data_IF_864270489435
#
_entry.id   IF_864270489435
#
_cell.length_a   1.000
_cell.length_b   1.000
_cell.length_c   1.000
_cell.angle_alpha   90.00
_cell.angle_beta   90.00
_cell.angle_gamma   90.00
#
_symmetry.space_group_name_H-M   'P 1'
#
loop_
_entity.id
_entity.type
_entity.pdbx_description
1 polymer ?
#
# COMPACT_ATOMS: atom_id res chain seq x y z
N UNK A 1 -1.92 -15.85 1.24
CA UNK A 1 -3.40 -16.38 0.79
C UNK A 1 -3.95 -17.35 0.35
N UNK A 2 -4.84 -18.50 0.23
CA UNK A 2 -5.24 -19.45 -0.27
C UNK A 2 -6.26 -18.86 -0.76
N UNK A 3 -6.15 -18.59 -2.57
CA UNK A 3 -7.11 -17.82 -3.43
C UNK A 3 -7.56 -18.27 -4.85
N UNK A 4 -8.67 -18.72 -5.31
CA UNK A 4 -8.78 -19.04 -6.49
C UNK A 4 -8.91 -17.68 -8.12
N UNK A 5 -9.33 -17.84 -8.90
CA UNK A 5 -9.74 -16.97 -9.72
C UNK A 5 -10.48 -15.70 -9.08
N UNK A 6 -11.42 -16.18 -8.66
CA UNK A 6 -12.59 -16.03 -8.03
C UNK A 6 -13.16 -15.44 -6.30
N UNK A 7 -12.39 -16.24 -5.72
CA UNK A 7 -12.62 -15.98 -4.53
C UNK A 7 -10.66 -15.91 -3.77
N UNK A 8 -10.95 -15.21 -2.39
CA UNK A 8 -9.81 -16.01 -1.21
C UNK A 8 -10.71 -16.34 -0.50
N UNK A 9 -10.05 -17.72 -0.10
CA UNK A 9 -10.35 -18.94 1.59
C UNK A 9 -9.69 -18.22 2.89
N UNK A 10 -8.67 -17.99 2.47
CA UNK A 10 -8.04 -17.60 3.45
C UNK A 10 -6.68 -16.69 3.73
N UNK A 11 -6.31 -15.72 4.21
CA UNK A 11 -4.96 -15.16 4.67
C UNK A 11 -4.34 -15.28 5.70
N UNK A 12 -3.28 -15.61 5.40
CA UNK A 12 -1.97 -15.62 6.45
C UNK A 12 -0.82 -14.85 6.39
N UNK A 13 -1.16 -13.95 7.39
CA UNK A 13 -0.13 -12.91 7.47
C UNK A 13 1.28 -13.55 7.64
N UNK A 14 2.56 -12.28 6.82
CA UNK A 14 3.78 -12.96 7.23
C UNK A 14 4.23 -12.46 8.05
N UNK A 15 5.83 -13.09 8.94
CA UNK A 15 6.44 -12.42 9.60
C UNK A 15 7.67 -11.02 8.86
N UNK A 16 7.13 -9.72 9.72
CA UNK A 16 7.94 -8.67 9.07
C UNK A 16 8.90 -8.99 8.56
N UNK A 17 10.08 -9.53 9.93
CA UNK A 17 11.30 -9.39 9.76
C UNK A 17 11.55 -10.46 8.31
N UNK A 18 10.90 -11.77 7.79
CA UNK A 18 10.90 -12.78 7.12
C UNK A 18 10.47 -12.03 5.29
N UNK A 19 10.08 -10.81 5.50
CA UNK A 19 9.39 -9.91 4.34
C UNK A 19 10.84 -9.30 4.05
N UNK A 20 11.15 -8.53 5.21
CA UNK A 20 12.64 -7.69 4.83
C UNK A 20 13.53 -8.43 4.32
N UNK A 21 13.99 -9.86 5.01
CA UNK A 21 14.98 -10.59 4.73
C UNK A 21 15.25 -11.15 3.39
N UNK A 22 13.68 -11.16 2.75
CA UNK A 22 13.33 -12.27 1.73
C UNK A 22 13.50 -10.79 0.12
N UNK A 23 13.38 -9.48 0.63
CA UNK A 23 13.35 -8.70 0.09
C UNK A 23 14.86 -8.21 -0.49
N UNK A 24 16.08 -8.16 0.76
CA UNK A 24 17.13 -8.25 1.17
C UNK A 24 18.23 -8.91 0.43
N UNK A 25 17.36 -10.21 0.41
CA UNK A 25 18.36 -11.05 -0.02
C UNK A 25 18.32 -10.60 -1.99
N UNK A 26 16.91 -10.34 -2.32
CA UNK A 26 16.79 -10.44 -3.60
C UNK A 26 18.12 -9.19 -4.30
N UNK A 27 17.99 -7.73 -3.40
CA UNK A 27 18.14 -6.55 -3.59
C UNK A 27 19.83 -6.14 -3.89
N UNK A 28 20.42 -7.16 -2.64
CA UNK A 28 21.71 -7.66 -2.67
C UNK A 28 22.11 -8.64 -3.84
N UNK A 29 21.46 -9.36 -4.69
CA UNK A 29 21.88 -10.44 -5.63
C UNK A 29 21.80 -9.67 -6.80
N UNK A 30 20.68 -8.77 -7.49
CA UNK A 30 20.72 -8.15 -8.26
C UNK A 30 20.02 -7.39 -8.63
N UNK A 31 20.20 -6.13 -9.82
CA UNK A 31 19.80 -4.68 -9.55
C UNK A 31 18.76 -4.80 -10.06
N UNK A 32 17.54 -3.96 -9.07
CA UNK A 32 16.29 -3.82 -9.69
C UNK A 32 15.53 -2.67 -10.02
N UNK A 33 14.65 -2.94 -11.07
CA UNK A 33 14.36 -1.64 -11.67
C UNK A 33 13.23 -0.51 -11.07
N UNK A 34 12.24 -1.51 -10.58
CA UNK A 34 11.48 -1.09 -10.10
C UNK A 34 10.42 -1.84 -8.71
N UNK A 35 10.28 -1.25 -7.60
CA UNK A 35 9.38 -1.98 -6.75
C UNK A 35 7.74 -1.85 -7.00
N UNK A 36 7.04 -3.45 -7.19
CA UNK A 36 5.70 -3.52 -6.87
C UNK A 36 4.70 -3.86 -5.83
N UNK A 37 4.26 -3.22 -5.21
CA UNK A 37 3.26 -3.30 -3.58
C UNK A 37 1.96 -3.29 -3.93
N UNK A 38 1.45 -4.35 -3.93
CA UNK A 38 0.06 -4.83 -3.96
C UNK A 38 -0.84 -4.91 -2.92
N UNK A 39 -1.07 -6.08 -2.41
CA UNK A 39 -1.90 -6.46 -0.99
C UNK A 39 -0.55 -6.52 -0.10
N UNK A 40 -1.25 -5.59 1.02
CA UNK A 40 -0.42 -6.20 2.51
C UNK A 40 -1.55 -6.16 3.10
N UNK A 41 -1.36 -7.08 4.15
CA UNK A 41 -2.54 -7.41 5.16
C UNK A 41 -2.08 -7.47 5.90
N UNK A 42 -1.02 -6.40 6.92
CA UNK A 42 -0.87 -6.40 8.23
C UNK A 42 0.21 -5.29 8.22
N UNK A 43 -0.18 -3.83 9.74
CA UNK A 43 0.39 -3.06 9.32
C UNK A 43 2.43 -2.91 9.52
N UNK A 44 2.58 -3.87 10.46
CA UNK A 44 3.88 -4.54 10.71
C UNK A 44 4.73 -4.57 9.47
N UNK A 45 3.87 -5.30 8.33
CA UNK A 45 4.33 -5.77 7.12
C UNK A 45 4.53 -4.73 6.23
N UNK A 46 3.71 -3.65 6.45
CA UNK A 46 4.15 -2.24 5.42
C UNK A 46 5.14 -1.68 5.75
N UNK A 47 5.24 -1.31 7.51
CA UNK A 47 6.71 -1.11 8.05
C UNK A 47 7.57 -1.64 7.72
N UNK A 48 7.74 -3.16 7.55
CA UNK A 48 9.28 -3.87 7.20
C UNK A 48 9.64 -3.52 5.50
N UNK A 49 8.52 -3.28 4.67
CA UNK A 49 8.42 -2.70 3.40
C UNK A 49 8.83 -1.83 3.38
N UNK A 50 8.14 -0.68 3.85
CA UNK A 50 8.41 0.75 3.48
C UNK A 50 9.94 1.06 4.07
N UNK A 51 10.60 0.26 5.20
CA UNK A 51 11.86 0.46 5.63
C UNK A 51 12.88 -0.14 4.68
N UNK A 52 12.70 -0.79 3.92
CA UNK A 52 13.13 -1.58 2.69
C UNK A 52 13.50 -0.68 1.59
N UNK A 53 12.01 -0.47 0.84
CA UNK A 53 12.03 0.89 0.10
C UNK A 53 12.53 2.17 0.40
N UNK A 54 12.58 3.22 1.43
CA UNK A 54 13.56 3.41 1.99
C UNK A 54 15.05 3.47 1.86
N UNK A 55 15.88 2.35 1.62
CA UNK A 55 16.55 2.42 1.56
C UNK A 55 17.25 2.54 0.23
N UNK A 56 16.70 2.62 -0.64
CA UNK A 56 16.55 2.05 -2.34
C UNK A 56 15.86 3.87 -3.29
N UNK A 57 15.78 4.80 -2.32
CA UNK A 57 15.19 5.79 -2.93
C UNK A 57 15.10 6.21 -3.97
N UNK A 58 16.05 5.83 -5.37
CA UNK A 58 16.70 5.79 -6.69
C UNK A 58 15.53 4.93 -7.25
N UNK A 59 15.07 3.64 -6.80
CA UNK A 59 13.93 2.87 -7.78
C UNK A 59 12.71 2.98 -7.57
N UNK A 60 11.85 3.38 -8.52
CA UNK A 60 10.87 3.51 -9.21
C UNK A 60 9.68 2.56 -7.68
N UNK A 61 8.89 3.41 -7.20
CA UNK A 61 7.80 2.18 -6.25
C UNK A 61 6.49 2.37 -6.92
N UNK A 62 5.98 1.20 -7.57
CA UNK A 62 4.65 0.96 -7.79
C UNK A 62 3.46 1.02 -6.49
N UNK A 63 2.70 1.52 -6.24
CA UNK A 63 1.95 1.08 -5.24
C UNK A 63 0.19 0.78 -5.58
N UNK A 64 0.02 -0.47 -5.58
CA UNK A 64 -1.15 -0.62 -5.24
C UNK A 64 -2.46 -1.34 -4.53
N UNK A 65 -2.40 -0.53 -3.81
CA UNK A 65 -3.19 -0.86 -2.31
C UNK A 65 -4.48 -1.97 -2.90
N UNK A 66 -4.62 -3.13 -2.12
CA UNK A 66 -6.04 -3.81 -2.22
C UNK A 66 -6.54 -4.18 -0.67
N UNK A 67 -8.12 -3.32 -0.69
CA UNK A 67 -8.48 -3.04 0.85
C UNK A 67 -9.35 -4.49 0.69
N UNK A 68 -9.54 -5.37 -0.07
CA UNK A 68 -10.57 -6.13 -0.16
C UNK A 68 -10.65 -7.57 0.29
N UNK A 69 -9.10 -7.35 0.79
CA UNK A 69 -8.50 -8.84 1.35
C UNK A 69 -8.48 -8.89 3.06
N UNK A 70 -8.74 -7.53 3.67
CA UNK A 70 -8.99 -7.78 5.15
C UNK A 70 -10.62 -7.61 5.34
N UNK A 71 -11.26 -7.71 5.20
CA UNK A 71 -13.37 -7.90 5.56
C UNK A 71 -13.24 -8.32 6.85
N UNK A 72 -12.38 -8.89 7.40
CA UNK A 72 -12.66 -9.53 9.08
C UNK A 72 -12.72 -8.88 10.04
N UNK A 73 -11.67 -7.81 10.11
CA UNK A 73 -11.35 -6.70 11.30
C UNK A 73 -11.17 -5.15 11.41
N UNK A 74 -12.87 -4.39 11.12
CA UNK A 74 -12.36 -3.12 10.81
C UNK A 74 -11.09 -2.18 11.52
N UNK A 75 -10.65 -2.69 12.76
CA UNK A 75 -9.57 -1.97 13.47
C UNK A 75 -8.07 -2.37 13.20
N UNK A 76 -8.31 -3.24 12.49
CA UNK A 76 -6.72 -3.80 11.63
C UNK A 76 -6.73 -3.61 10.47
N UNK A 77 -8.06 -3.15 10.18
CA UNK A 77 -8.11 -2.43 8.16
C UNK A 77 -7.67 -0.59 8.39
N UNK A 78 -7.86 -0.07 9.74
CA UNK A 78 -7.60 1.35 9.64
C UNK A 78 -6.48 1.33 10.16
N UNK A 79 -5.76 0.34 11.22
CA UNK A 79 -3.96 0.68 11.11
C UNK A 79 -3.57 0.25 10.15
N UNK A 80 -3.87 -0.59 9.24
CA UNK A 80 -3.47 -1.07 7.67
C UNK A 80 -3.36 0.19 7.04
N UNK A 81 -4.40 0.84 6.88
CA UNK A 81 -4.75 1.97 5.85
C UNK A 81 -3.21 3.43 5.73
N UNK A 82 -3.95 3.60 7.16
CA UNK A 82 -2.57 4.81 8.09
C UNK A 82 -1.36 4.38 7.83
N UNK A 83 -0.43 2.82 8.12
CA UNK A 83 0.06 3.18 7.97
C UNK A 83 0.74 2.79 6.41
N UNK A 84 -0.33 2.31 5.50
CA UNK A 84 -0.21 2.69 3.70
C UNK A 84 0.06 3.68 3.77
N UNK A 85 -0.85 5.09 3.92
CA UNK A 85 -1.09 6.35 3.83
C UNK A 85 0.34 7.04 4.45
N UNK A 86 0.92 6.79 5.57
CA UNK A 86 1.51 7.30 6.53
C UNK A 86 3.55 7.00 6.03
N UNK A 87 3.95 5.31 5.32
CA UNK A 87 4.44 4.69 5.37
C UNK A 87 5.27 4.82 3.60
N UNK A 88 3.95 3.83 3.13
CA UNK A 88 4.62 3.67 1.94
C UNK A 88 4.18 5.21 0.56
N UNK A 89 2.87 5.45 0.66
CA UNK A 89 2.25 6.81 -0.11
C UNK A 89 3.36 7.93 -0.09
N UNK A 90 4.09 8.10 0.92
CA UNK A 90 4.82 9.37 0.67
C UNK A 90 5.46 9.01 -0.11
N UNK A 91 6.24 7.85 -0.38
CA UNK A 91 7.68 7.13 -1.37
C UNK A 91 6.97 6.54 -2.42
N UNK A 92 5.80 6.79 -2.56
CA UNK A 92 5.26 6.30 -4.29
C UNK A 92 5.46 6.59 -4.99
N UNK A 93 6.47 6.54 -6.67
CA UNK A 93 6.53 6.83 -7.26
C UNK A 93 5.08 6.68 -8.29
N UNK A 94 4.51 5.79 -8.14
CA UNK A 94 2.55 5.58 -9.13
C UNK A 94 2.02 5.24 -8.44
N UNK A 95 0.94 5.48 -7.74
CA UNK A 95 -0.27 4.74 -7.13
C UNK A 95 -1.17 4.81 -7.64
N UNK A 96 -1.65 3.33 -7.87
CA UNK A 96 -2.67 3.24 -8.81
C UNK A 96 -4.03 2.50 -8.10
N UNK A 97 -5.11 2.87 -8.14
CA UNK A 97 -6.14 2.97 -6.92
C UNK A 97 -7.61 3.17 -8.05
N UNK A 98 -8.64 2.35 -6.78
CA UNK A 98 -9.54 3.43 -7.20
C UNK A 98 -10.42 4.44 -6.60
N UNK A 99 -11.47 4.56 -7.06
CA UNK A 99 -12.27 6.07 -6.00
C UNK A 99 -11.93 5.71 -4.80
N UNK A 100 -12.52 4.44 -3.89
CA UNK A 100 -13.06 3.99 -2.70
C UNK A 100 -11.48 4.25 -2.11
N UNK A 101 -10.21 3.89 -2.84
CA UNK A 101 -9.12 3.24 -2.35
C UNK A 101 -8.58 4.71 -2.22
N UNK A 102 -8.67 5.71 -2.84
CA UNK A 102 -7.72 7.28 -3.09
C UNK A 102 -8.81 7.62 -1.36
N UNK A 103 -9.72 7.80 -1.55
CA UNK A 103 -10.66 8.32 -0.16
C UNK A 103 -10.12 7.48 0.73
N UNK A 104 -9.99 6.40 1.01
CA UNK A 104 -9.84 5.78 2.42
C UNK A 104 -7.98 6.02 2.93
N UNK A 105 -7.23 5.81 1.61
CA UNK A 105 -5.75 6.46 1.79
C UNK A 105 -5.54 8.04 2.32
N UNK A 106 -6.44 8.81 1.73
CA UNK A 106 -6.46 10.23 2.24
C UNK A 106 -7.38 10.41 3.49
N UNK A 107 -8.15 9.75 4.05
CA UNK A 107 -8.54 9.63 5.18
C UNK A 107 -8.55 8.03 5.40
N UNK A 108 -7.56 7.85 6.72
CA UNK A 108 -7.47 6.05 6.62
C UNK A 108 -8.30 6.48 7.93
N UNK A 109 -8.61 7.46 8.81
CA UNK A 109 -9.68 7.44 10.05
C UNK A 109 -10.84 7.17 9.40
N UNK A 110 -11.44 6.02 9.44
CA UNK A 110 -13.50 5.77 9.25
C UNK A 110 -14.08 6.61 9.55
N UNK A 111 -13.64 7.37 11.01
CA UNK A 111 -14.31 7.97 11.76
C UNK A 111 -14.54 9.34 11.50
N UNK A 112 -13.56 9.82 10.56
CA UNK A 112 -13.43 11.18 9.92
C UNK A 112 -14.60 11.37 9.24
N UNK A 113 -14.55 12.63 8.37
CA UNK A 113 -15.37 13.21 7.51
C UNK A 113 -14.42 12.67 5.79
N UNK A 114 -14.98 12.32 5.05
CA UNK A 114 -14.31 11.66 4.03
C UNK A 114 -14.01 12.94 3.07
N UNK A 115 -12.56 12.89 2.53
CA UNK A 115 -12.53 13.80 1.67
C UNK A 115 -13.71 13.77 0.22
N UNK A 116 -13.46 14.75 -0.70
CA UNK A 116 -13.90 14.48 -2.20
C UNK A 116 -13.03 14.06 -3.48
N UNK A 117 -12.72 14.02 -3.76
CA UNK A 117 -11.65 12.85 -5.07
C UNK A 117 -10.97 13.99 -5.14
N UNK A 118 -10.72 15.47 -5.20
CA UNK A 118 -10.11 16.10 -5.61
C UNK A 118 -8.93 16.33 -4.25
N UNK A 119 -9.85 16.78 -2.76
CA UNK A 119 -9.14 16.91 -2.10
C UNK A 119 -8.63 15.77 -1.80
N UNK A 120 -9.05 14.55 -1.89
CA UNK A 120 -7.75 13.10 -1.76
C UNK A 120 -6.61 12.88 -2.86
N UNK A 121 -6.92 13.51 -3.91
CA UNK A 121 -5.77 13.21 -5.04
C UNK A 121 -4.82 14.46 -4.42
N UNK A 122 -5.12 15.88 -4.32
CA UNK A 122 -4.79 16.97 -3.99
C UNK A 122 -3.36 16.58 -2.31
N UNK A 123 -4.47 15.61 -1.62
CA UNK A 123 -3.81 15.45 -0.59
C UNK A 123 -2.45 14.56 -0.58
N UNK A 124 -2.65 13.42 -1.14
CA UNK A 124 -2.06 12.38 -1.35
C UNK A 124 -0.56 12.95 -2.15
N UNK A 125 -0.61 13.60 -3.04
CA UNK A 125 0.40 14.69 -3.87
C UNK A 125 1.00 15.25 -2.79
N UNK A 126 0.33 15.93 -2.38
CA UNK A 126 1.36 16.47 -1.04
C UNK A 126 2.23 15.84 -0.40
N UNK A 127 1.20 14.55 0.10
CA UNK A 127 2.37 13.92 0.84
C UNK A 127 3.53 13.19 0.70
N UNK A 128 3.76 13.30 -1.00
CA UNK A 128 4.94 12.87 -1.20
C UNK A 128 4.95 11.66 -2.86
N UNK A 129 3.73 11.44 -2.37
CA UNK A 129 3.44 10.39 -3.95
C UNK A 129 3.17 11.15 -5.38
N UNK A 130 3.91 10.87 -6.25
CA UNK A 130 4.05 11.54 -6.93
C UNK A 130 3.38 11.87 -8.47
N UNK A 131 3.01 10.63 -8.48
CA UNK A 131 1.66 10.15 -9.53
C UNK A 131 0.64 9.73 -9.08
N UNK A 132 -0.55 9.66 -9.63
CA UNK A 132 -1.91 8.89 -8.82
C UNK A 132 -2.18 8.29 -10.49
N UNK A 133 -3.15 7.29 -10.82
CA UNK A 133 -3.38 6.32 -12.21
C UNK A 133 -4.59 6.17 -11.33
N UNK A 134 -5.79 7.06 -11.42
CA UNK A 134 -7.17 6.61 -10.62
C UNK A 134 -7.94 5.52 -11.58
N UNK A 135 -7.91 3.99 -11.21
CA UNK A 135 -8.28 2.95 -11.73
C UNK A 135 -10.17 2.95 -11.52
N UNK A 136 -10.89 3.85 -12.04
CA UNK A 136 -12.75 3.72 -12.64
C UNK A 136 -12.58 5.26 -13.50
N UNK A 137 -13.06 4.62 -14.69
CA UNK A 137 -13.47 5.29 -15.80
C UNK A 137 -14.94 6.56 -15.09
N UNK A 138 -15.12 7.62 -14.89
CA UNK A 138 -16.50 8.49 -15.05
C UNK A 138 -17.49 7.72 -15.85
#
# INVERSE_FOLDING_TARGET
>A
TVRDSAACDEVTGLDPDVVAAQARMLLEDMPVAAFKIGAATRAEVVSAIAEVVADYDGVPLVLAPDFTLDDEHVLAADDLRESIADLLAPQTTLLVADYATLIALAQPDGDAEAPNLDAAVSHLLSQGCEYILSSETG
#
